data_IF_370373330401
#
_entry.id   IF_370373330401
#
_cell.length_a   1.000
_cell.length_b   1.000
_cell.length_c   1.000
_cell.angle_alpha   90.00
_cell.angle_beta   90.00
_cell.angle_gamma   90.00
#
_symmetry.space_group_name_H-M   'P 1'
#
loop_
_entity.id
_entity.type
_entity.pdbx_description
1 polymer ?
#
# COMPACT_ATOMS: atom_id res chain seq x y z
N UNK A 1 -6.74 -17.46 4.95
CA UNK A 1 -7.21 -16.41 5.55
C UNK A 1 -5.80 -15.06 5.50
N UNK A 2 -5.34 -14.29 4.70
CA UNK A 2 -5.01 -13.22 4.30
C UNK A 2 -4.66 -12.44 3.76
N UNK A 3 -5.83 -12.12 2.54
CA UNK A 3 -6.88 -11.37 2.19
C UNK A 3 -7.00 -10.04 2.46
N UNK A 4 -7.62 -10.19 3.92
CA UNK A 4 -8.25 -9.46 5.27
C UNK A 4 -7.91 -8.39 5.81
N UNK A 5 -6.37 -8.77 5.98
CA UNK A 5 -5.78 -8.00 7.06
C UNK A 5 -5.30 -6.25 6.26
N UNK A 6 -4.89 -6.34 4.84
CA UNK A 6 -4.36 -5.03 4.00
C UNK A 6 -5.87 -4.29 3.76
N UNK A 7 -6.74 -4.93 3.45
CA UNK A 7 -7.71 -4.13 3.36
C UNK A 7 -8.57 -3.51 4.68
N UNK A 8 -8.17 -4.60 5.90
CA UNK A 8 -9.02 -3.89 7.21
C UNK A 8 -7.70 -2.54 7.86
N UNK A 9 -6.73 -2.62 7.47
CA UNK A 9 -6.07 -1.51 7.55
C UNK A 9 -6.36 -0.12 6.53
N UNK A 10 -6.86 -0.81 5.51
CA UNK A 10 -7.48 0.81 4.29
C UNK A 10 -8.46 1.12 4.93
N UNK A 11 -9.87 -0.18 5.85
CA UNK A 11 -10.78 0.97 6.12
C UNK A 11 -10.43 1.37 7.14
N UNK A 12 -9.89 1.10 8.48
CA UNK A 12 -9.01 1.83 9.84
C UNK A 12 -8.94 3.57 9.07
N UNK A 13 -7.88 3.15 8.28
CA UNK A 13 -7.62 4.49 7.49
C UNK A 13 -8.37 5.22 7.08
N UNK A 14 -9.30 4.67 6.51
CA UNK A 14 -10.66 5.84 5.79
C UNK A 14 -11.09 5.99 6.66
N UNK A 15 -11.90 5.26 8.14
CA UNK A 15 -12.80 5.66 9.03
C UNK A 15 -12.03 6.51 9.92
N UNK A 16 -10.77 6.45 10.14
CA UNK A 16 -10.59 8.08 10.46
C UNK A 16 -9.77 9.22 10.05
N UNK A 17 -10.44 8.88 8.74
CA UNK A 17 -10.31 10.47 7.88
C UNK A 17 -11.99 11.18 8.29
N UNK A 18 -12.16 12.00 8.41
CA UNK A 18 -13.13 12.85 8.58
C UNK A 18 -13.56 13.11 7.32
N UNK A 19 -12.74 13.12 6.28
CA UNK A 19 -13.22 13.81 4.67
C UNK A 19 -12.93 12.33 3.95
N UNK A 20 -13.79 12.63 2.78
CA UNK A 20 -13.74 11.70 1.79
C UNK A 20 -12.44 10.90 1.55
N UNK A 21 -12.45 10.00 1.80
CA UNK A 21 -10.99 9.21 1.28
C UNK A 21 -10.30 9.29 -0.34
N UNK A 22 -8.88 9.62 0.14
CA UNK A 22 -9.06 10.67 -1.34
C UNK A 22 -7.06 9.38 -1.21
N UNK A 23 -6.80 9.06 -3.08
CA UNK A 23 -5.41 8.25 -3.25
C UNK A 23 -4.39 8.77 -1.90
N UNK A 24 -4.24 9.99 -2.06
CA UNK A 24 -3.07 11.28 -1.23
C UNK A 24 -3.50 11.35 0.22
N UNK A 25 -4.87 11.38 0.97
CA UNK A 25 -4.87 10.94 2.38
C UNK A 25 -4.72 9.97 2.53
N UNK A 26 -5.83 8.72 2.36
CA UNK A 26 -5.54 7.50 2.50
C UNK A 26 -4.13 7.08 2.42
N UNK A 27 -3.01 7.74 1.76
CA UNK A 27 -1.60 7.16 1.69
C UNK A 27 -1.12 7.80 2.90
N UNK A 28 -0.79 9.07 3.17
CA UNK A 28 -0.37 9.72 4.78
C UNK A 28 -0.84 9.12 5.95
N UNK A 29 -2.61 9.01 5.67
CA UNK A 29 -2.64 8.36 6.72
C UNK A 29 -2.38 6.77 7.67
N UNK A 30 -2.45 5.71 6.29
CA UNK A 30 -1.67 4.75 6.65
C UNK A 30 -0.34 5.04 6.64
N UNK A 31 0.74 5.70 6.54
CA UNK A 31 2.27 6.07 6.85
C UNK A 31 1.83 6.50 8.34
N UNK A 32 0.50 7.50 8.68
CA UNK A 32 0.96 7.86 9.85
C UNK A 32 0.40 6.57 11.17
N UNK A 33 -0.49 5.77 10.26
CA UNK A 33 -1.11 4.33 11.62
C UNK A 33 -0.24 3.64 11.44
N UNK A 34 0.64 3.09 10.37
CA UNK A 34 0.86 2.10 9.89
C UNK A 34 2.35 1.61 9.64
N UNK A 35 3.32 2.61 9.94
CA UNK A 35 5.18 3.55 9.64
C UNK A 35 5.52 1.92 10.09
N UNK A 36 4.78 0.63 10.59
CA UNK A 36 5.77 -0.73 11.17
C UNK A 36 5.63 -1.17 9.46
N UNK A 37 4.33 -1.19 9.27
CA UNK A 37 3.54 -1.83 7.71
C UNK A 37 4.83 -1.45 6.63
N UNK A 38 4.65 0.01 6.80
CA UNK A 38 5.16 0.42 6.03
C UNK A 38 6.56 0.17 5.68
N UNK A 39 7.16 0.05 6.74
CA UNK A 39 9.08 0.15 6.86
C UNK A 39 9.25 -1.76 6.15
N UNK A 40 7.86 -2.67 6.45
CA UNK A 40 8.02 -3.46 6.04
C UNK A 40 7.80 -3.91 4.62
N UNK A 41 6.61 -3.01 4.17
CA UNK A 41 6.90 -3.23 2.75
C UNK A 41 8.21 -2.91 1.72
N UNK A 42 9.09 -1.60 2.53
CA UNK A 42 10.22 -0.95 1.71
C UNK A 42 11.16 -2.51 2.12
N UNK A 43 11.14 -3.08 3.37
CA UNK A 43 12.24 -4.19 3.71
C UNK A 43 11.92 -5.07 2.07
N UNK A 44 10.59 -5.97 2.43
CA UNK A 44 10.26 -6.45 1.51
C UNK A 44 9.91 -6.38 -0.22
N UNK A 45 10.01 -4.75 -0.68
CA UNK A 45 10.49 -4.48 -2.00
C UNK A 45 12.12 -4.45 -2.13
N UNK A 46 12.81 -3.95 -1.08
CA UNK A 46 13.41 -4.04 -1.09
C UNK A 46 14.52 -5.49 -1.10
N UNK A 47 14.41 -6.29 -0.66
CA UNK A 47 14.49 -8.07 -0.73
C UNK A 47 13.95 -8.29 -1.81
N UNK A 48 13.01 -8.12 -2.07
CA UNK A 48 12.40 -8.54 -3.78
C UNK A 48 13.50 -8.00 -5.09
N UNK A 49 13.53 -7.00 -5.15
CA UNK A 49 14.62 -6.04 -5.87
C UNK A 49 16.25 -6.96 -5.90
N UNK A 50 17.03 -6.54 -4.39
CA UNK A 50 17.91 -7.68 -4.10
C UNK A 50 18.25 -9.31 -4.88
N UNK A 51 16.49 -10.11 -4.70
CA UNK A 51 16.69 -10.74 -5.42
C UNK A 51 16.46 -10.90 -6.99
N UNK A 52 16.43 -10.63 -7.47
CA UNK A 52 16.76 -10.58 -9.44
C UNK A 52 17.70 -10.14 -9.39
N UNK A 53 18.28 -11.70 -10.27
CA UNK A 53 19.03 -11.63 -10.72
C UNK A 53 19.45 -10.13 -11.78
N UNK A 54 20.97 -9.76 -12.24
CA UNK A 54 21.16 -8.78 -13.09
C UNK A 54 21.10 -9.58 -14.41
N UNK A 55 20.23 -8.87 -15.60
CA UNK A 55 20.07 -9.18 -16.87
C UNK A 55 18.87 -9.25 -17.47
N UNK A 56 17.52 -9.63 -16.65
CA UNK A 56 15.96 -9.65 -17.15
C UNK A 56 15.34 -9.52 -16.64
N UNK A 57 15.50 -8.14 -15.54
CA UNK A 57 14.91 -7.24 -14.73
C UNK A 57 13.57 -6.32 -15.02
N UNK A 58 12.21 -6.49 -15.19
CA UNK A 58 11.40 -5.82 -15.41
C UNK A 58 11.20 -4.82 -13.74
N UNK A 59 11.80 -3.76 -14.53
CA UNK A 59 11.77 -2.62 -12.78
C UNK A 59 10.24 -2.88 -11.81
N UNK A 60 10.24 -3.57 -11.07
CA UNK A 60 9.38 -2.98 -9.93
C UNK A 60 8.83 -1.72 -9.87
N UNK A 61 7.25 -1.42 -10.23
CA UNK A 61 7.50 0.13 -9.23
C UNK A 61 7.43 0.16 -7.71
N UNK A 62 8.01 1.46 -7.72
CA UNK A 62 8.34 1.90 -6.40
C UNK A 62 7.15 1.28 -4.92
N UNK A 63 7.48 0.96 -3.97
CA UNK A 63 6.59 0.78 -3.05
C UNK A 63 5.60 1.75 -2.60
N UNK A 64 5.84 3.20 -3.16
CA UNK A 64 4.60 4.01 -2.74
C UNK A 64 3.65 3.71 -4.32
N UNK A 65 4.38 3.66 -4.97
CA UNK A 65 3.28 3.08 -6.61
C UNK A 65 2.24 2.07 -6.34
N UNK A 66 2.96 1.10 -5.67
CA UNK A 66 2.59 0.05 -5.20
C UNK A 66 1.66 0.42 -4.25
N UNK A 67 1.43 0.96 -3.44
CA UNK A 67 0.62 1.00 -2.43
C UNK A 67 -0.66 2.04 -2.64
N UNK A 68 0.04 2.95 -3.54
CA UNK A 68 -1.08 4.11 -4.16
C UNK A 68 -1.63 3.37 -4.97
N UNK A 69 -1.23 1.91 -5.68
CA UNK A 69 -2.18 1.42 -6.82
C UNK A 69 -3.21 0.45 -6.60
N UNK A 70 -3.00 -0.32 -4.47
CA UNK A 70 -3.54 -0.45 -3.95
C UNK A 70 -4.44 0.24 -3.16
N UNK A 71 -4.31 1.27 -3.25
CA UNK A 71 -5.77 2.04 -2.18
C UNK A 71 -6.43 2.54 -3.36
N UNK A 72 -6.38 2.74 -4.79
CA UNK A 72 -7.11 2.94 -5.98
C UNK A 72 -8.14 2.06 -6.09
N UNK A 73 -7.30 0.88 -6.13
CA UNK A 73 -8.44 -0.46 -6.57
C UNK A 73 -9.21 -0.25 -5.40
N UNK A 74 -8.67 -0.54 -4.03
CA UNK A 74 -9.67 -0.25 -2.50
C UNK A 74 -10.79 0.65 -2.97
N UNK A 75 -10.40 1.84 -3.32
CA UNK A 75 -11.42 3.00 -2.79
C UNK A 75 -12.34 2.87 -4.68
N UNK A 76 -11.79 2.31 -5.34
CA UNK A 76 -13.13 1.64 -6.54
C UNK A 76 -13.99 0.24 -6.15
N UNK A 77 -13.23 -0.14 -5.27
CA UNK A 77 -13.78 -1.44 -4.73
C UNK A 77 -15.33 -0.86 -3.46
N UNK A 78 -15.17 0.12 -2.71
CA UNK A 78 -15.83 0.87 -1.95
C UNK A 78 -16.89 1.76 -2.52
N UNK A 79 -16.49 1.97 -3.82
CA UNK A 79 -17.91 2.87 -4.70
C UNK A 79 -18.45 2.15 -5.75
N UNK A 80 -18.25 0.75 -5.48
CA UNK A 80 -19.00 -0.48 -6.53
C UNK A 80 -20.10 -1.51 -5.97
#
# INVERSE_FOLDING_TARGET
MIIHEQEEKFNKAAESLDEKPNEQNMFNQFLEMYPTEWKQLKITFSKFNRSKQFGKTIPLPKPEVSLRKEIRVWLKKQQS
#
